data_IF_451089817938
#
_entry.id   IF_451089817938
#
_cell.length_a   1.000
_cell.length_b   1.000
_cell.length_c   1.000
_cell.angle_alpha   90.00
_cell.angle_beta   90.00
_cell.angle_gamma   90.00
#
_symmetry.space_group_name_H-M   'P 1'
#
loop_
_entity.id
_entity.type
_entity.pdbx_description
1 polymer ?
#
# COMPACT_ATOMS: atom_id res chain seq x y z
N UNK A 1 14.34 4.63 28.98
CA UNK A 1 12.84 4.43 28.42
C UNK A 1 13.54 4.61 26.40
N UNK A 2 14.15 6.03 26.24
CA UNK A 2 14.40 6.74 25.03
C UNK A 2 15.18 5.66 23.98
N UNK A 3 16.44 5.24 25.07
CA UNK A 3 17.44 4.53 24.50
C UNK A 3 17.11 3.33 23.92
N UNK A 4 16.56 2.59 24.68
CA UNK A 4 15.50 1.62 24.03
C UNK A 4 14.82 1.67 23.16
N UNK A 5 14.03 2.47 22.58
CA UNK A 5 12.83 2.97 21.62
C UNK A 5 13.99 3.50 20.53
N UNK A 6 15.25 3.65 20.44
CA UNK A 6 16.10 3.99 19.54
C UNK A 6 16.89 2.84 18.88
N UNK A 7 16.89 1.99 19.93
CA UNK A 7 17.81 0.58 20.22
C UNK A 7 16.81 -0.12 19.35
N UNK A 8 15.45 -0.10 19.00
CA UNK A 8 14.17 -1.18 18.78
C UNK A 8 14.08 -0.15 17.10
N UNK A 9 14.06 1.07 17.49
CA UNK A 9 14.54 1.58 15.92
C UNK A 9 15.63 1.28 15.10
N UNK A 10 16.66 1.20 15.63
CA UNK A 10 18.05 0.61 14.98
C UNK A 10 18.28 -0.68 14.50
N UNK A 11 16.95 -1.87 15.34
CA UNK A 11 16.92 -2.92 15.20
C UNK A 11 16.04 -3.33 14.09
N UNK A 12 15.63 -2.04 13.56
CA UNK A 12 13.89 -2.65 12.60
C UNK A 12 12.60 -3.26 13.60
N UNK A 13 12.88 -3.01 14.50
CA UNK A 13 11.84 -4.40 15.72
C UNK A 13 10.25 -3.55 15.44
N UNK A 14 9.53 -4.22 15.03
CA UNK A 14 8.16 -4.29 14.93
C UNK A 14 7.36 -4.10 15.92
N UNK A 15 7.98 -3.59 17.58
CA UNK A 15 7.32 -3.84 18.36
C UNK A 15 6.16 -2.65 18.71
N UNK A 16 5.05 -3.21 19.14
CA UNK A 16 3.44 -2.49 19.01
C UNK A 16 3.66 -1.27 19.93
N UNK A 17 4.09 -1.14 21.48
CA UNK A 17 4.63 0.07 21.41
C UNK A 17 5.34 1.51 20.69
N UNK A 18 6.19 0.79 20.47
CA UNK A 18 7.31 2.14 19.31
C UNK A 18 6.64 2.19 18.29
N UNK A 19 5.20 1.16 17.57
CA UNK A 19 4.69 1.70 16.89
C UNK A 19 3.61 2.59 16.87
N UNK A 20 3.07 2.25 18.35
CA UNK A 20 2.22 3.09 18.81
C UNK A 20 2.63 4.75 18.72
N UNK A 21 3.93 5.03 19.47
CA UNK A 21 4.38 6.15 19.75
C UNK A 21 4.79 6.77 18.21
N UNK A 22 5.17 6.03 17.32
CA UNK A 22 5.65 6.71 15.86
C UNK A 22 4.66 6.45 15.41
N UNK A 23 3.15 6.49 15.59
CA UNK A 23 2.05 6.67 14.99
C UNK A 23 1.65 8.03 15.79
N UNK A 24 1.86 8.42 17.10
CA UNK A 24 1.58 9.44 17.69
C UNK A 24 2.12 10.79 16.82
N UNK A 25 3.26 10.03 16.80
CA UNK A 25 4.53 11.22 16.33
C UNK A 25 4.31 11.97 14.74
N UNK A 26 3.84 10.93 13.93
CA UNK A 26 3.81 11.26 12.67
C UNK A 26 2.43 11.87 12.45
N UNK A 27 1.53 11.89 13.29
CA UNK A 27 -0.01 12.37 13.14
C UNK A 27 0.56 13.83 13.58
N UNK A 28 1.21 14.05 14.81
CA UNK A 28 1.50 15.14 15.20
C UNK A 28 2.17 15.91 13.99
N UNK A 29 2.78 15.39 13.23
CA UNK A 29 3.74 16.38 12.28
C UNK A 29 2.75 16.71 10.98
N UNK A 30 2.21 15.45 10.49
CA UNK A 30 1.65 15.74 9.89
C UNK A 30 0.42 17.13 9.70
N UNK A 31 -0.09 17.25 11.18
CA UNK A 31 -1.13 17.57 11.47
C UNK A 31 -0.75 19.63 11.63
N UNK A 32 0.82 19.32 12.15
CA UNK A 32 1.51 21.05 11.65
C UNK A 32 1.90 20.92 10.51
N UNK A 33 1.81 20.29 9.43
CA UNK A 33 2.18 20.45 8.56
C UNK A 33 4.02 20.31 8.00
N UNK A 34 4.80 19.42 9.41
CA UNK A 34 5.97 19.62 8.94
C UNK A 34 6.38 18.70 8.11
N UNK A 35 5.17 17.27 8.13
CA UNK A 35 5.60 16.26 7.01
C UNK A 35 4.62 16.34 5.84
N UNK A 36 5.07 15.74 5.22
CA UNK A 36 4.32 15.47 4.14
C UNK A 36 4.26 14.12 3.53
N UNK A 37 2.99 13.06 2.58
CA UNK A 37 3.13 12.12 2.31
C UNK A 37 4.03 12.56 0.55
N UNK A 38 5.10 11.97 0.19
CA UNK A 38 5.36 11.91 -0.85
C UNK A 38 4.85 10.52 -2.05
N UNK A 39 3.91 10.88 -2.82
CA UNK A 39 3.01 9.80 -4.01
C UNK A 39 3.87 10.58 -5.23
N UNK A 40 4.09 8.97 -6.05
CA UNK A 40 5.06 9.23 -7.57
C UNK A 40 3.42 10.27 -8.39
N UNK A 41 4.09 11.52 -9.04
CA UNK A 41 3.20 12.20 -9.80
C UNK A 41 2.61 11.27 -10.95
N UNK A 42 2.89 9.96 -11.62
CA UNK A 42 2.64 9.10 -12.44
C UNK A 42 1.52 8.40 -11.47
N UNK A 43 1.36 8.63 -10.48
CA UNK A 43 0.90 7.22 -9.48
C UNK A 43 -0.31 8.03 -9.10
N UNK A 44 -0.30 9.81 -8.52
CA UNK A 44 -1.36 10.57 -8.65
C UNK A 44 -2.12 10.61 -9.72
N UNK A 45 -1.39 10.54 -10.57
CA UNK A 45 -2.60 10.77 -12.22
C UNK A 45 -3.06 9.40 -12.32
N UNK A 46 -2.82 8.52 -12.45
CA UNK A 46 -3.43 6.77 -12.64
C UNK A 46 -4.27 6.45 -11.53
N UNK A 47 -4.15 7.03 -10.26
CA UNK A 47 -4.88 6.86 -8.84
C UNK A 47 -6.76 7.58 -9.16
N UNK A 48 -6.24 9.30 -9.80
CA UNK A 48 -7.55 10.01 -10.18
C UNK A 48 -8.13 9.16 -11.22
N UNK A 49 -7.74 8.75 -12.28
CA UNK A 49 -7.89 8.52 -13.56
C UNK A 49 -9.01 7.46 -13.44
N UNK A 50 -8.26 6.43 -12.58
CA UNK A 50 -8.54 4.57 -12.46
C UNK A 50 -10.24 5.08 -11.24
N UNK A 51 -10.16 5.91 -10.63
CA UNK A 51 -11.24 6.46 -9.10
C UNK A 51 -12.07 7.13 -10.52
N UNK A 52 -12.22 7.72 -11.40
CA UNK A 52 -13.31 8.80 -12.26
C UNK A 52 -13.54 7.58 -13.18
N UNK A 53 -12.59 6.66 -13.55
CA UNK A 53 -13.20 5.50 -14.05
C UNK A 53 -14.19 4.65 -13.79
N UNK A 54 -14.56 4.75 -12.40
CA UNK A 54 -15.35 3.45 -11.26
C UNK A 54 -14.79 2.62 -10.55
N UNK A 55 -13.18 2.33 -10.86
CA UNK A 55 -12.17 1.49 -10.11
C UNK A 55 -12.40 1.67 -8.62
N UNK A 56 -12.50 0.51 -7.72
CA UNK A 56 -12.41 0.76 -6.24
C UNK A 56 -10.93 0.38 -5.90
N UNK A 57 -10.33 1.41 -5.32
CA UNK A 57 -9.05 1.59 -5.32
C UNK A 57 -8.66 0.82 -3.32
N UNK A 58 -7.76 -0.09 -2.91
CA UNK A 58 -7.21 -0.13 -2.21
C UNK A 58 -6.01 0.23 -1.92
N UNK A 59 -5.77 0.73 -0.52
CA UNK A 59 -4.15 -0.10 -0.02
C UNK A 59 -4.07 -1.12 1.21
N UNK A 60 -3.02 -1.68 0.92
CA UNK A 60 -2.48 -3.12 1.69
C UNK A 60 -1.19 -2.74 1.82
N UNK A 61 -0.56 -2.12 3.32
CA UNK A 61 0.51 -2.17 3.54
C UNK A 61 0.77 -2.33 4.97
N UNK A 62 2.14 -2.76 5.63
CA UNK A 62 2.30 -3.11 6.89
C UNK A 62 2.26 -1.94 8.24
N UNK A 63 2.31 -0.63 7.14
CA UNK A 63 2.04 0.30 8.50
C UNK A 63 0.41 0.18 8.59
N UNK A 64 -0.05 0.69 9.70
CA UNK A 64 -1.58 1.15 10.13
C UNK A 64 -1.97 1.80 9.42
N UNK A 65 -3.42 1.13 9.56
CA UNK A 65 -4.63 1.88 8.35
C UNK A 65 -4.45 3.48 8.77
N UNK A 66 -4.15 3.85 10.38
CA UNK A 66 -4.34 5.33 10.31
C UNK A 66 -3.20 6.20 9.75
N UNK A 67 -1.83 5.44 10.19
CA UNK A 67 -0.29 5.76 9.14
C UNK A 67 -0.54 5.76 7.90
N UNK A 68 -1.42 4.95 6.92
CA UNK A 68 -1.56 4.96 5.38
C UNK A 68 -2.63 6.26 5.45
N UNK A 69 -3.50 6.40 6.42
CA UNK A 69 -4.81 7.84 5.81
C UNK A 69 -4.03 9.41 6.12
N UNK A 70 -3.13 9.10 6.73
CA UNK A 70 -2.03 10.00 7.03
C UNK A 70 -1.67 10.30 5.77
N UNK A 71 -0.12 9.74 5.39
CA UNK A 71 0.47 9.72 4.59
C UNK A 71 -0.69 10.27 3.15
N UNK A 72 -1.50 9.60 2.89
CA UNK A 72 -2.02 9.74 1.27
C UNK A 72 -3.24 11.31 1.71
N UNK A 73 -3.78 11.62 3.26
CA UNK A 73 -4.87 12.77 3.25
C UNK A 73 -3.54 14.07 3.33
N UNK A 74 -2.42 13.99 4.21
CA UNK A 74 -1.09 15.19 3.90
C UNK A 74 -0.24 14.88 2.93
N UNK A 75 -0.79 14.19 1.54
CA UNK A 75 0.45 13.97 0.50
C UNK A 75 0.48 15.48 -0.18
N UNK A 76 1.39 15.70 -0.85
CA UNK A 76 2.21 16.84 -1.67
C UNK A 76 1.02 17.30 -2.54
N UNK A 77 0.48 16.27 -2.99
CA UNK A 77 -0.63 16.54 -3.89
C UNK A 77 -1.77 16.90 -3.60
N UNK A 78 -2.03 16.75 -2.28
CA UNK A 78 -3.35 17.53 -1.31
C UNK A 78 -4.14 16.02 -1.03
N UNK A 79 -4.81 15.99 -0.57
CA UNK A 79 -5.87 14.90 -0.01
C UNK A 79 -6.09 13.88 -1.03
N UNK A 80 -5.74 12.74 -0.90
CA UNK A 80 -6.12 11.45 -1.87
C UNK A 80 -6.69 10.98 -1.14
N UNK A 81 -7.07 11.06 -0.26
CA UNK A 81 -8.32 9.77 0.89
C UNK A 81 -9.34 9.10 0.13
N UNK A 82 -9.98 10.41 -0.50
CA UNK A 82 -11.25 10.15 -0.90
C UNK A 82 -11.08 9.30 -2.08
N UNK A 83 -9.80 9.18 -2.72
CA UNK A 83 -9.80 8.40 -3.86
C UNK A 83 -9.93 6.58 -3.87
N UNK A 84 -9.53 6.43 -2.36
CA UNK A 84 -9.42 4.68 -1.90
C UNK A 84 -10.71 4.49 -1.13
N UNK A 85 -11.13 3.48 -1.50
CA UNK A 85 -12.48 2.93 -1.14
C UNK A 85 -12.31 1.97 0.40
N UNK A 86 -10.86 1.75 0.33
CA UNK A 86 -10.82 1.04 1.82
C UNK A 86 -9.06 1.24 2.04
N UNK A 87 -8.40 0.22 3.34
CA UNK A 87 -7.24 0.16 3.61
C UNK A 87 -6.99 -1.15 4.42
N UNK A 88 -5.85 -1.92 4.06
CA UNK A 88 -5.30 -2.60 5.27
C UNK A 88 -4.30 -2.96 5.32
N UNK A 89 -4.59 -3.56 6.30
CA UNK A 89 -2.77 -3.57 6.94
C UNK A 89 -2.26 -5.08 7.74
N UNK A 90 -1.20 -5.24 8.32
CA UNK A 90 -1.30 -6.74 8.73
C UNK A 90 -2.32 -7.20 9.88
N UNK A 91 -3.83 -6.60 10.22
CA UNK A 91 -4.56 -7.44 11.08
C UNK A 91 -5.36 -8.53 9.95
N UNK A 92 -4.78 -7.97 8.47
CA UNK A 92 -5.25 -8.81 7.64
C UNK A 92 -4.35 -10.35 7.32
N UNK A 93 -2.71 -10.16 7.97
CA UNK A 93 -2.49 -11.09 7.50
C UNK A 93 -0.38 -10.17 6.74
N UNK A 94 0.14 -11.31 6.84
CA UNK A 94 1.11 -11.37 6.32
C UNK A 94 1.45 -11.02 5.39
N UNK A 95 2.01 -9.83 4.65
CA UNK A 95 1.96 -10.00 3.37
C UNK A 95 2.40 -10.60 2.13
N UNK A 96 3.21 -11.59 2.56
CA UNK A 96 3.84 -12.59 1.59
C UNK A 96 2.67 -14.17 2.21
N UNK A 97 1.77 -14.09 2.56
CA UNK A 97 1.23 -15.56 3.06
C UNK A 97 -0.25 -15.40 1.86
N UNK A 98 -0.60 -15.78 0.90
CA UNK A 98 -1.73 -16.53 0.11
C UNK A 98 -3.22 -15.94 1.22
N UNK A 99 -3.19 -16.48 2.26
CA UNK A 99 -4.24 -16.13 3.06
C UNK A 99 -4.63 -15.01 3.56
N UNK A 100 -3.82 -14.33 3.44
CA UNK A 100 -4.01 -12.46 3.81
C UNK A 100 -4.45 -11.81 2.49
N UNK A 101 -4.34 -12.74 1.27
CA UNK A 101 -4.93 -12.25 -0.05
C UNK A 101 -6.32 -13.06 0.10
N UNK A 102 -6.84 -13.60 0.10
CA UNK A 102 -8.13 -14.45 0.53
C UNK A 102 -8.67 -13.67 1.44
N UNK A 103 -8.53 -13.37 2.70
CA UNK A 103 -9.23 -12.49 3.47
C UNK A 103 -9.33 -11.04 3.50
N UNK A 104 -8.37 -10.22 1.97
CA UNK A 104 -8.92 -8.83 1.48
C UNK A 104 -9.57 -9.53 0.37
N UNK A 105 -9.73 -10.32 -0.32
CA UNK A 105 -10.90 -10.75 -1.10
C UNK A 105 -12.08 -10.52 -0.77
N UNK A 106 -12.04 -11.66 0.34
CA UNK A 106 -13.41 -12.02 1.22
C UNK A 106 -13.95 -10.39 1.58
N UNK A 107 -13.29 -9.54 2.50
CA UNK A 107 -13.17 -8.33 2.83
C UNK A 107 -13.94 -7.32 1.58
N UNK A 108 -13.41 -7.48 0.21
CA UNK A 108 -13.34 -6.37 -0.63
C UNK A 108 -14.96 -6.97 -1.11
N UNK A 109 -15.02 -8.53 -1.32
CA UNK A 109 -16.38 -8.74 -1.94
C UNK A 109 -16.29 -8.72 -3.34
N UNK A 110 -15.32 -8.79 -4.24
CA UNK A 110 -14.97 -8.74 -5.29
C UNK A 110 -14.27 -10.45 -5.97
N UNK A 111 -14.50 -11.04 -6.87
CA UNK A 111 -13.89 -12.28 -7.41
C UNK A 111 -12.14 -11.88 -7.26
N UNK A 112 -11.39 -12.78 -6.78
CA UNK A 112 -10.05 -12.27 -6.95
C UNK A 112 -9.15 -11.98 -8.15
N UNK A 113 -9.63 -12.73 -8.97
CA UNK A 113 -9.64 -12.88 -10.57
C UNK A 113 -9.76 -11.48 -11.27
N UNK A 114 -11.03 -10.89 -10.67
CA UNK A 114 -11.30 -9.08 -10.93
C UNK A 114 -10.37 -8.21 -9.83
N UNK A 115 -9.35 -8.14 -8.99
CA UNK A 115 -8.63 -7.38 -8.40
C UNK A 115 -7.33 -7.61 -8.75
N UNK A 116 -6.67 -6.32 -9.17
CA UNK A 116 -5.37 -6.24 -9.35
C UNK A 116 -4.44 -5.83 -8.57
N UNK A 117 -3.39 -6.88 -7.78
CA UNK A 117 -2.37 -6.40 -7.00
C UNK A 117 -1.20 -5.91 -8.00
N UNK A 118 -0.66 -4.78 -7.11
CA UNK A 118 0.75 -4.02 -8.01
C UNK A 118 1.56 -4.18 -6.53
N UNK A 119 2.62 -4.82 -6.72
CA UNK A 119 3.79 -4.26 -5.80
C UNK A 119 5.21 -4.28 -6.20
N UNK A 120 5.94 -4.05 -5.62
CA UNK A 120 7.68 -4.22 -6.29
C UNK A 120 8.60 -5.27 -5.54
N UNK A 121 7.87 -5.98 -4.52
CA UNK A 121 8.23 -7.39 -3.80
C UNK A 121 7.42 -8.63 -4.38
N UNK A 122 8.80 -9.63 -4.87
CA UNK A 122 8.07 -10.47 -6.01
C UNK A 122 7.35 -11.57 -4.67
N UNK A 123 7.41 -11.98 -3.67
CA UNK A 123 7.39 -12.35 -2.55
C UNK A 123 5.82 -12.43 -2.17
N UNK A 124 5.32 -10.76 -2.50
CA UNK A 124 3.93 -10.29 -2.06
C UNK A 124 3.15 -10.40 -3.36
N UNK A 125 3.55 -10.03 -4.51
CA UNK A 125 3.44 -10.75 -5.69
C UNK A 125 2.82 -12.16 -5.76
N UNK A 126 3.76 -13.51 -5.51
CA UNK A 126 3.43 -14.99 -5.98
C UNK A 126 2.11 -15.10 -4.69
N UNK A 127 2.62 -14.35 -3.59
CA UNK A 127 0.78 -14.46 -2.73
C UNK A 127 -0.34 -14.41 -3.12
N UNK A 128 -0.58 -12.96 -3.89
CA UNK A 128 -1.58 -12.47 -4.37
C UNK A 128 -1.97 -13.61 -5.40
N UNK A 129 -1.29 -13.79 -6.34
CA UNK A 129 -0.98 -14.76 -7.67
C UNK A 129 -1.83 -15.94 -7.20
N UNK A 130 -1.16 -16.82 -6.05
CA UNK A 130 -1.30 -17.62 -5.35
C UNK A 130 -3.18 -17.81 -5.01
N UNK A 131 -3.60 -16.69 -3.98
CA UNK A 131 -4.65 -16.31 -3.81
C UNK A 131 -5.47 -16.16 -4.66
N UNK A 132 -5.30 -16.12 -5.98
CA UNK A 132 -5.90 -15.56 -7.44
C UNK A 132 -6.27 -14.54 -8.23
N UNK A 133 -5.72 -13.53 -7.30
CA UNK A 133 -5.55 -12.20 -7.79
C UNK A 133 -4.68 -12.11 -9.22
N UNK A 134 -4.79 -10.94 -10.21
CA UNK A 134 -3.95 -10.75 -11.17
C UNK A 134 -2.73 -10.00 -10.31
N UNK A 135 -1.60 -10.04 -11.02
CA UNK A 135 -0.34 -9.30 -10.41
C UNK A 135 0.11 -8.55 -11.66
N UNK A 136 0.36 -7.27 -10.92
CA UNK A 136 1.97 -6.69 -12.17
C UNK A 136 3.12 -6.26 -11.12
N UNK A 137 3.98 -6.23 -11.22
CA UNK A 137 5.47 -5.96 -10.66
C UNK A 137 5.20 -4.62 -11.03
N UNK A 138 6.23 -3.87 -10.36
CA UNK A 138 6.18 -2.04 -10.28
C UNK A 138 8.31 -2.00 -9.81
N UNK A 139 8.64 -1.77 -10.95
CA UNK A 139 10.08 -1.72 -10.84
C UNK A 139 10.52 -0.36 -11.32
N UNK A 140 10.63 0.50 -10.42
CA UNK A 140 10.58 1.95 -11.12
C UNK A 140 12.43 2.42 -11.38
N UNK A 141 13.51 1.56 -10.50
CA UNK A 141 14.91 1.48 -10.87
C UNK A 141 14.91 0.87 -12.19
N UNK A 142 14.11 0.31 -12.90
CA UNK A 142 14.12 -0.78 -13.72
C UNK A 142 14.59 -2.09 -13.48
N UNK A 143 14.22 -2.98 -14.04
CA UNK A 143 14.45 -5.01 -13.40
C UNK A 143 13.33 -5.18 -13.84
N UNK A 144 13.09 -6.50 -13.87
CA UNK A 144 12.12 -7.41 -14.42
C UNK A 144 11.52 -8.26 -12.64
N UNK A 145 10.71 -8.49 -12.23
CA UNK A 145 9.72 -8.94 -11.42
C UNK A 145 9.77 -10.50 -11.77
N UNK A 146 10.24 -11.26 -11.75
CA UNK A 146 10.34 -13.09 -12.00
C UNK A 146 9.24 -13.39 -12.04
N UNK A 147 8.69 -13.73 -12.88
CA UNK A 147 7.32 -14.36 -12.97
C UNK A 147 5.78 -13.85 -13.04
N UNK A 148 5.72 -12.25 -13.21
CA UNK A 148 5.15 -11.29 -12.95
C UNK A 148 5.65 -10.30 -14.53
N UNK A 149 4.64 -9.88 -14.75
CA UNK A 149 4.15 -8.69 -15.79
C UNK A 149 5.09 -7.56 -15.12
N UNK A 150 5.88 -6.79 -15.58
CA UNK A 150 6.58 -5.56 -14.91
C UNK A 150 5.91 -4.59 -15.66
N UNK A 151 6.12 -3.82 -15.06
CA UNK A 151 5.79 -1.90 -15.16
C UNK A 151 6.85 -1.12 -14.53
N UNK A 152 7.59 0.11 -14.73
CA UNK A 152 8.15 0.94 -14.51
C UNK A 152 7.80 1.97 -13.80
N UNK A 153 6.42 2.25 -14.50
CA UNK A 153 5.43 3.62 -13.68
C UNK A 153 3.81 3.44 -14.19
N UNK A 154 3.03 3.53 -13.34
CA UNK A 154 1.51 3.43 -13.26
C UNK A 154 0.96 4.16 -14.74
N UNK A 155 2.01 4.81 -15.38
CA UNK A 155 1.32 5.26 -16.81
C UNK A 155 1.27 4.27 -18.48
N UNK A 156 1.92 3.01 -17.35
CA UNK A 156 2.70 1.75 -18.58
C UNK A 156 1.20 0.89 -18.00
N UNK A 157 0.12 1.15 -16.78
CA UNK A 157 -0.79 0.18 -16.70
C UNK A 157 -2.20 0.46 -17.18
N UNK A 158 -2.70 -0.56 -17.86
CA UNK A 158 -4.10 -0.65 -17.96
C UNK A 158 -4.78 -1.63 -17.13
N UNK A 159 -5.58 -1.29 -16.12
CA UNK A 159 -6.20 -2.36 -15.40
C UNK A 159 -7.32 -2.85 -15.83
N UNK A 160 -7.46 -4.35 -15.19
CA UNK A 160 -8.45 -4.53 -16.30
C UNK A 160 -9.96 -4.07 -16.23
N UNK A 161 -10.38 -4.21 -17.18
CA UNK A 161 -11.73 -3.79 -17.33
C UNK A 161 -12.61 -4.57 -16.25
N UNK A 162 -13.42 -3.74 -15.92
CA UNK A 162 -14.77 -3.91 -14.74
C UNK A 162 -15.70 -4.82 -15.58
#
# INVERSE_FOLDING_TARGET
VIEILQQWIAEDRKATPLKALQGMIWKQGYEAGELKGHVYPDTVAALKAWHEQGYALYVYSSGSIQAQQLIFGCSEAGDLTPLFSGYFDTTSGPKREAQSYRHITEAIGCPAGKILFLSDIVEELNAAQEAGMQTCGLARDGGELTGHKTVRSFAELDPPKV
#
